data_IF_408868692123
#
_entry.id   IF_408868692123
#
_cell.length_a   1.000
_cell.length_b   1.000
_cell.length_c   1.000
_cell.angle_alpha   90.00
_cell.angle_beta   90.00
_cell.angle_gamma   90.00
#
_symmetry.space_group_name_H-M   'P 1'
#
loop_
_entity.id
_entity.type
_entity.pdbx_description
1 polymer ?
#
# COMPACT_ATOMS: atom_id res chain seq x y z
N UNK A 1 9.90 -1.78 -11.75
CA UNK A 1 10.57 -0.25 -12.43
C UNK A 1 12.25 -0.09 -12.03
N UNK A 2 12.38 -0.52 -10.46
CA UNK A 2 13.83 -0.40 -9.75
C UNK A 2 14.55 -1.80 -10.00
N UNK A 3 14.07 -2.68 -10.21
CA UNK A 3 15.06 -3.82 -10.02
C UNK A 3 15.46 -3.80 -12.32
N UNK A 4 14.69 -3.82 -13.41
CA UNK A 4 14.83 -3.56 -14.60
C UNK A 4 15.33 -2.52 -14.90
N UNK A 5 15.67 -1.05 -14.40
CA UNK A 5 16.35 -0.10 -14.41
C UNK A 5 18.20 -0.57 -14.72
N UNK A 6 18.87 -0.94 -13.53
CA UNK A 6 20.16 -1.33 -13.33
C UNK A 6 20.36 -2.66 -14.63
N UNK A 7 19.52 -3.66 -14.94
CA UNK A 7 19.49 -4.76 -15.84
C UNK A 7 19.63 -4.13 -17.22
N UNK A 8 18.97 -2.72 -17.05
CA UNK A 8 19.03 -2.62 -18.67
C UNK A 8 20.17 -1.59 -19.07
N UNK A 9 20.59 -0.82 -18.02
CA UNK A 9 22.09 -0.30 -18.14
C UNK A 9 23.30 -1.34 -18.15
N UNK A 10 23.08 -2.47 -17.21
CA UNK A 10 24.50 -2.90 -17.00
C UNK A 10 24.57 -4.24 -17.98
N UNK A 11 23.22 -4.42 -18.73
CA UNK A 11 23.44 -5.53 -19.66
C UNK A 11 24.42 -6.03 -20.49
N UNK A 12 25.06 -4.75 -21.11
CA UNK A 12 25.51 -4.56 -22.13
C UNK A 12 27.51 -4.55 -21.69
N UNK A 13 27.51 -4.93 -20.30
CA UNK A 13 28.66 -5.05 -19.78
C UNK A 13 29.02 -6.55 -19.65
N UNK A 14 27.63 -7.28 -20.01
CA UNK A 14 27.87 -8.71 -19.86
C UNK A 14 28.52 -9.78 -20.95
N UNK A 15 29.53 -10.14 -21.02
CA UNK A 15 30.09 -10.78 -22.34
C UNK A 15 28.88 -11.75 -22.79
N UNK A 16 28.69 -12.18 -24.24
CA UNK A 16 27.89 -12.59 -24.82
C UNK A 16 26.38 -12.16 -25.11
N UNK A 17 26.31 -10.57 -24.63
CA UNK A 17 24.78 -10.08 -25.02
C UNK A 17 24.83 -9.58 -25.96
N UNK A 18 23.81 -9.78 -27.03
CA UNK A 18 23.08 -9.86 -28.22
C UNK A 18 23.00 -7.70 -28.60
N UNK A 19 23.80 -7.67 -29.45
CA UNK A 19 23.47 -6.28 -29.93
C UNK A 19 22.21 -5.79 -30.72
N UNK A 20 22.09 -4.81 -30.09
CA UNK A 20 20.79 -4.09 -30.35
C UNK A 20 20.76 -3.85 -31.92
N UNK A 21 19.41 -4.38 -32.51
CA UNK A 21 18.62 -3.46 -33.63
C UNK A 21 18.22 -2.14 -33.93
N UNK A 22 18.61 -1.17 -34.83
CA UNK A 22 18.59 0.41 -34.55
C UNK A 22 16.83 0.42 -35.05
N UNK A 23 16.45 -0.61 -34.95
CA UNK A 23 14.53 -0.29 -35.78
C UNK A 23 13.53 -0.86 -34.66
N UNK A 24 14.19 -1.85 -33.33
CA UNK A 24 13.34 -2.40 -32.47
C UNK A 24 13.57 -1.69 -31.30
N UNK A 25 12.49 -1.41 -30.59
CA UNK A 25 12.56 -0.65 -28.98
C UNK A 25 12.33 -2.54 -28.20
N UNK A 26 12.87 -2.84 -28.01
CA UNK A 26 12.84 -4.49 -27.48
C UNK A 26 13.77 -4.23 -26.21
N UNK A 27 13.98 -4.85 -24.81
CA UNK A 27 14.61 -4.58 -24.09
C UNK A 27 15.92 -5.78 -24.16
N UNK A 28 17.32 -5.47 -23.89
CA UNK A 28 18.47 -6.64 -24.43
C UNK A 28 18.23 -7.58 -24.06
N UNK A 29 17.63 -7.98 -22.71
CA UNK A 29 17.59 -9.12 -21.95
C UNK A 29 15.97 -9.79 -22.26
N UNK A 30 14.79 -9.79 -23.02
CA UNK A 30 13.97 -10.38 -23.90
C UNK A 30 14.16 -11.61 -24.42
N UNK A 31 15.64 -11.59 -24.58
CA UNK A 31 15.46 -12.93 -25.03
C UNK A 31 16.43 -14.72 -23.74
N UNK A 32 16.56 -13.80 -22.27
CA UNK A 32 17.25 -14.40 -21.57
C UNK A 32 15.77 -14.84 -20.88
N UNK A 33 15.04 -16.02 -20.91
CA UNK A 33 14.19 -16.81 -20.38
C UNK A 33 14.71 -16.66 -18.72
N UNK A 34 15.39 -17.05 -18.09
CA UNK A 34 15.49 -17.48 -16.73
C UNK A 34 15.58 -16.08 -16.08
N UNK A 35 16.28 -15.29 -17.23
CA UNK A 35 16.30 -13.61 -16.09
C UNK A 35 14.88 -13.14 -16.02
N UNK A 36 14.29 -13.28 -16.90
CA UNK A 36 12.30 -13.21 -17.21
C UNK A 36 11.35 -13.65 -16.18
N UNK A 37 11.65 -14.91 -16.07
CA UNK A 37 11.34 -15.41 -15.14
C UNK A 37 11.55 -15.52 -14.15
N UNK A 38 12.76 -15.19 -13.51
CA UNK A 38 13.16 -14.67 -12.04
C UNK A 38 13.07 -13.56 -11.52
N UNK A 39 12.53 -12.36 -12.56
CA UNK A 39 12.43 -11.05 -12.66
C UNK A 39 10.64 -11.15 -11.74
N UNK A 40 9.99 -11.94 -13.34
CA UNK A 40 9.04 -11.91 -12.90
C UNK A 40 8.28 -12.31 -11.44
N UNK A 41 8.92 -13.45 -10.82
CA UNK A 41 8.72 -14.42 -9.61
C UNK A 41 9.11 -13.38 -8.24
N UNK A 42 10.06 -12.92 -8.28
CA UNK A 42 10.64 -11.63 -7.31
C UNK A 42 9.60 -10.67 -7.43
N UNK A 43 9.21 -9.66 -8.37
CA UNK A 43 8.40 -8.95 -8.75
C UNK A 43 7.04 -9.11 -8.06
N UNK A 44 6.19 -10.51 -8.10
CA UNK A 44 5.29 -10.96 -7.64
C UNK A 44 5.20 -11.32 -6.27
N UNK A 45 5.89 -11.85 -5.94
CA UNK A 45 5.38 -12.93 -4.68
C UNK A 45 6.39 -12.37 -3.70
N UNK A 46 7.63 -11.64 -3.84
CA UNK A 46 8.15 -10.76 -2.97
C UNK A 46 7.44 -9.75 -2.05
N UNK A 47 6.70 -8.60 -3.10
CA UNK A 47 5.72 -7.60 -1.96
C UNK A 47 4.64 -8.51 -1.55
N UNK A 48 3.85 -9.33 -2.65
CA UNK A 48 2.72 -9.99 -1.82
C UNK A 48 2.70 -10.60 -0.41
N UNK A 49 3.79 -11.89 -0.57
CA UNK A 49 4.04 -12.49 0.63
C UNK A 49 4.77 -11.84 1.63
N UNK A 50 5.54 -10.71 1.74
CA UNK A 50 6.35 -9.98 2.49
C UNK A 50 5.37 -8.99 3.08
N UNK A 51 4.49 -8.35 2.28
CA UNK A 51 3.45 -7.68 2.64
C UNK A 51 2.25 -8.38 3.38
N UNK A 52 1.86 -9.45 2.94
CA UNK A 52 0.60 -10.15 3.52
C UNK A 52 1.40 -10.63 4.94
N UNK A 53 2.72 -11.27 4.88
CA UNK A 53 3.03 -11.99 6.46
C UNK A 53 3.19 -10.83 7.10
N UNK A 54 3.44 -9.45 6.90
CA UNK A 54 3.78 -8.22 8.33
C UNK A 54 2.49 -7.70 8.69
N UNK A 55 1.24 -7.56 7.67
CA UNK A 55 0.26 -7.55 7.86
C UNK A 55 -0.53 -8.09 8.51
N UNK A 56 -0.72 -9.68 8.37
CA UNK A 56 -0.70 -11.14 9.42
C UNK A 56 -0.08 -10.41 10.86
N UNK A 57 1.28 -10.57 10.92
CA UNK A 57 1.86 -10.37 11.97
C UNK A 57 1.45 -9.10 12.76
N UNK A 58 1.41 -8.13 12.33
CA UNK A 58 0.98 -6.65 12.61
C UNK A 58 -0.49 -6.87 13.09
N UNK A 59 -1.70 -7.63 12.10
CA UNK A 59 -3.03 -7.63 12.92
C UNK A 59 -2.88 -8.48 14.03
N UNK A 60 -2.16 -9.87 14.01
CA UNK A 60 -2.37 -10.99 15.30
C UNK A 60 -1.56 -10.02 16.28
N UNK A 61 -0.24 -9.41 16.40
CA UNK A 61 -0.07 -8.29 17.33
C UNK A 61 -0.94 -7.25 17.62
N UNK A 62 -1.86 -7.07 17.10
CA UNK A 62 -2.73 -5.92 17.54
C UNK A 62 -4.04 -6.78 18.28
N UNK A 63 -4.18 -7.86 17.35
CA UNK A 63 -5.13 -8.50 18.40
C UNK A 63 -5.37 -9.14 19.44
N UNK A 64 -4.01 -9.60 19.66
CA UNK A 64 -3.21 -9.57 20.66
C UNK A 64 -3.53 -8.87 22.43
N UNK A 65 -2.91 -7.54 21.50
CA UNK A 65 -2.78 -6.80 22.41
C UNK A 65 -4.12 -5.95 22.91
N UNK A 66 -5.53 -6.33 21.71
CA UNK A 66 -6.33 -5.71 21.85
C UNK A 66 -7.45 -6.60 23.19
N UNK A 67 -7.17 -7.78 22.90
CA UNK A 67 -7.89 -9.09 23.72
C UNK A 67 -7.21 -8.90 25.22
N UNK A 68 -5.88 -8.57 25.32
CA UNK A 68 -5.10 -8.10 26.51
C UNK A 68 -6.20 -7.23 27.66
N UNK A 69 -6.07 -6.21 26.95
CA UNK A 69 -6.54 -4.79 27.44
C UNK A 69 -8.16 -5.15 27.57
N UNK A 70 -9.28 -5.51 26.60
CA UNK A 70 -10.30 -5.70 27.20
C UNK A 70 -9.95 -6.74 28.51
N UNK A 71 -9.52 -8.07 28.49
CA UNK A 71 -9.10 -8.77 29.69
C UNK A 71 -8.71 -8.00 30.96
N UNK A 72 -8.05 -7.36 31.13
CA UNK A 72 -7.50 -6.86 32.04
C UNK A 72 -8.94 -5.20 32.32
N UNK A 73 -9.78 -4.87 31.46
CA UNK A 73 -10.42 -4.05 31.70
C UNK A 73 -11.89 -4.89 32.67
N UNK A 74 -11.74 -6.04 32.19
CA UNK A 74 -13.15 -6.84 32.52
C UNK A 74 -12.65 -6.85 34.37
N UNK A 75 -11.35 -7.49 34.31
CA UNK A 75 -11.33 -7.81 35.80
C UNK A 75 -10.78 -6.27 36.56
N UNK A 76 -10.82 -5.45 36.21
CA UNK A 76 -10.58 -4.30 36.61
C UNK A 76 -12.47 -3.52 36.91
N UNK A 77 -12.86 -3.52 36.54
CA UNK A 77 -14.76 -3.78 36.36
C UNK A 77 -15.36 -4.27 37.37
N UNK A 78 -15.05 -5.93 37.07
CA UNK A 78 -15.20 -6.52 38.61
C UNK A 78 -14.45 -6.30 39.77
N UNK A 79 -13.55 -6.04 40.06
CA UNK A 79 -12.47 -5.31 41.11
C UNK A 79 -13.13 -4.26 41.72
N UNK A 80 -13.46 -3.42 41.08
CA UNK A 80 -14.20 -1.76 41.43
C UNK A 80 -15.47 -1.87 41.92
N UNK A 81 -16.52 -2.84 41.40
CA UNK A 81 -17.58 -3.18 42.21
C UNK A 81 -17.48 -3.78 43.18
N UNK A 82 -16.57 -4.10 43.91
CA UNK A 82 -16.47 -4.62 44.69
C UNK A 82 -15.88 -3.86 46.13
N UNK A 83 -15.29 -2.42 45.40
CA UNK A 83 -14.35 -1.70 46.12
C UNK A 83 -15.37 -1.01 46.52
N UNK A 84 -16.19 -0.78 45.52
CA UNK A 84 -17.22 0.44 46.31
C UNK A 84 -17.71 0.77 47.05
N UNK A 85 -17.54 0.04 48.24
CA UNK A 85 -18.24 0.04 49.50
C UNK A 85 -17.47 0.50 50.48
N UNK A 86 -15.90 0.96 50.24
CA UNK A 86 -15.24 1.51 51.39
C UNK A 86 -14.26 2.09 51.23
N UNK A 87 -13.96 3.52 50.57
CA UNK A 87 -13.45 4.51 49.95
C UNK A 87 -14.06 5.61 49.14
N UNK A 88 -14.64 6.56 49.33
CA UNK A 88 -14.93 7.39 48.02
C UNK A 88 -14.66 8.55 47.18
N UNK A 89 -13.64 8.78 47.39
CA UNK A 89 -13.11 10.28 46.52
C UNK A 89 -11.92 9.77 45.91
N UNK A 90 -10.52 9.63 46.54
CA UNK A 90 -9.43 9.19 45.97
C UNK A 90 -9.29 8.01 45.03
N UNK A 91 -10.17 6.40 44.79
CA UNK A 91 -10.24 5.90 43.93
C UNK A 91 -11.13 6.44 42.55
N UNK A 92 -11.86 7.64 42.50
CA UNK A 92 -13.10 7.90 41.90
C UNK A 92 -11.85 8.73 40.66
N UNK A 93 -10.62 9.17 41.31
CA UNK A 93 -9.66 10.07 40.14
C UNK A 93 -8.62 8.71 39.43
N UNK A 94 -8.07 7.79 39.96
CA UNK A 94 -7.48 6.48 39.64
C UNK A 94 -8.35 6.12 38.52
N UNK A 95 -9.84 5.93 38.78
CA UNK A 95 -10.80 5.08 38.07
C UNK A 95 -10.39 5.95 36.74
N UNK A 96 -10.85 7.10 36.75
CA UNK A 96 -10.86 8.00 35.77
C UNK A 96 -9.60 7.74 34.35
N UNK A 97 -8.64 8.53 34.88
CA UNK A 97 -7.07 8.53 34.50
C UNK A 97 -7.21 6.68 34.16
N UNK A 98 -7.31 5.85 34.71
CA UNK A 98 -7.20 4.06 33.96
C UNK A 98 -8.17 4.06 32.64
N UNK A 99 -9.65 4.59 33.09
CA UNK A 99 -10.30 4.61 31.74
C UNK A 99 -9.89 5.44 30.57
N UNK A 100 -9.74 6.37 30.66
CA UNK A 100 -8.71 7.62 29.64
C UNK A 100 -7.41 6.71 28.90
N UNK A 101 -6.44 6.21 29.75
CA UNK A 101 -5.49 5.58 28.95
C UNK A 101 -5.82 4.09 28.47
N UNK A 102 -6.90 3.16 29.16
CA UNK A 102 -7.23 2.31 28.23
C UNK A 102 -8.56 2.84 26.53
N UNK A 103 -9.17 4.13 26.91
CA UNK A 103 -9.46 4.44 25.74
C UNK A 103 -8.56 4.81 24.78
N UNK A 104 -7.24 5.46 24.88
CA UNK A 104 -6.50 5.79 24.54
C UNK A 104 -5.21 4.92 23.59
N UNK A 105 -5.39 3.79 24.33
CA UNK A 105 -5.06 2.50 23.70
C UNK A 105 -5.55 2.06 22.49
N UNK A 106 -6.92 1.88 23.03
CA UNK A 106 -7.54 1.09 21.90
C UNK A 106 -7.96 2.10 20.39
N UNK A 107 -8.21 2.96 20.82
CA UNK A 107 -8.66 4.65 19.80
C UNK A 107 -6.57 4.10 18.84
N UNK A 108 -5.92 3.97 19.30
CA UNK A 108 -4.35 3.63 18.72
C UNK A 108 -4.60 2.32 18.06
N UNK A 109 -5.01 1.38 18.52
CA UNK A 109 -5.37 0.23 18.01
C UNK A 109 -5.99 -0.24 16.40
N UNK A 110 -6.76 0.68 17.12
CA UNK A 110 -7.91 0.91 15.90
C UNK A 110 -7.51 1.72 14.94
N UNK A 111 -7.09 2.35 14.86
CA UNK A 111 -6.08 3.43 13.78
C UNK A 111 -4.79 2.62 13.31
N UNK A 112 -4.16 1.65 13.89
CA UNK A 112 -2.84 1.02 13.30
C UNK A 112 -3.73 -0.38 12.62
N UNK A 113 -4.85 -0.88 13.01
CA UNK A 113 -5.51 -1.63 12.26
C UNK A 113 -6.05 -1.39 11.02
N UNK A 114 -6.54 -0.18 11.04
CA UNK A 114 -7.32 0.57 9.79
C UNK A 114 -5.85 0.90 9.03
N UNK A 115 -4.70 0.94 9.32
CA UNK A 115 -3.37 2.08 8.48
C UNK A 115 -2.86 0.39 7.80
N UNK A 116 -3.01 -0.83 8.35
CA UNK A 116 -2.89 -2.33 8.21
C UNK A 116 -3.87 -2.76 6.77
N UNK A 117 -4.77 -2.37 7.26
CA UNK A 117 -6.00 -2.65 5.60
C UNK A 117 -5.60 -1.83 4.92
N UNK A 118 -5.28 -0.36 4.72
CA UNK A 118 -4.87 0.46 3.70
C UNK A 118 -3.83 0.09 2.75
N UNK A 119 -2.20 -0.07 3.78
CA UNK A 119 -1.35 -1.01 3.00
C UNK A 119 -1.80 -2.36 2.35
N UNK A 120 -2.57 -3.36 2.99
CA UNK A 120 -3.33 -4.46 1.81
C UNK A 120 -3.57 -3.99 0.81
N UNK A 121 -4.75 -3.24 0.74
CA UNK A 121 -5.10 -2.71 -0.75
C UNK A 121 -4.24 -1.65 -1.38
N UNK A 122 -3.37 -1.26 -0.74
CA UNK A 122 -2.51 -0.54 -1.67
C UNK A 122 -1.56 -1.52 -2.34
N UNK A 123 -1.50 -2.94 -1.97
CA UNK A 123 -0.66 -3.57 -1.99
C UNK A 123 -1.20 -4.64 -3.41
N UNK A 124 -2.64 -4.96 -3.12
CA UNK A 124 -3.55 -5.60 -3.68
C UNK A 124 -3.74 -4.54 -5.50
N UNK A 125 -3.60 -3.65 -5.13
CA UNK A 125 -4.24 -2.52 -6.64
C UNK A 125 -2.55 -2.62 -7.27
N UNK A 126 -1.51 -2.35 -6.71
CA UNK A 126 -0.08 -2.65 -7.64
C UNK A 126 -0.13 -3.90 -7.95
N UNK A 127 -0.70 -4.71 -7.17
CA UNK A 127 -0.20 -6.21 -8.15
C UNK A 127 -1.71 -6.33 -9.27
N UNK A 128 -2.95 -6.31 -8.68
CA UNK A 128 -3.64 -5.54 -10.32
C UNK A 128 -2.78 -5.07 -11.18
N UNK A 129 -2.28 -4.02 -11.11
CA UNK A 129 -1.73 -3.29 -12.70
C UNK A 129 -0.64 -3.80 -12.74
N UNK A 130 -0.12 -4.51 -12.19
CA UNK A 130 1.21 -5.06 -12.97
C UNK A 130 1.09 -6.53 -13.02
N UNK A 131 0.18 -7.73 -13.10
CA UNK A 131 -0.26 -8.79 -12.88
C UNK A 131 -0.97 -9.27 -14.83
N UNK A 132 -1.48 -8.41 -15.44
CA UNK A 132 -1.76 -8.27 -16.61
C UNK A 132 0.28 -8.46 -17.95
N UNK A 133 0.82 -7.54 -17.40
CA UNK A 133 2.17 -7.20 -17.96
C UNK A 133 2.94 -8.54 -17.52
N UNK A 134 3.14 -8.92 -16.61
CA UNK A 134 3.99 -10.25 -15.78
C UNK A 134 3.37 -10.94 -16.29
N UNK A 135 2.61 -11.85 -16.63
CA UNK A 135 1.68 -12.91 -16.77
C UNK A 135 2.04 -12.89 -18.40
N UNK A 136 1.91 -11.75 -19.31
CA UNK A 136 2.45 -11.26 -21.16
C UNK A 136 3.48 -11.51 -21.14
N UNK A 137 4.22 -11.50 -20.27
CA UNK A 137 5.95 -11.64 -20.69
C UNK A 137 5.92 -12.56 -20.36
N UNK A 138 5.99 -13.45 -19.20
CA UNK A 138 5.72 -14.87 -18.72
C UNK A 138 5.70 -15.46 -19.96
N UNK A 139 4.03 -15.39 -20.23
CA UNK A 139 3.38 -16.59 -21.60
C UNK A 139 4.79 -16.30 -22.94
N UNK A 140 4.93 -14.92 -22.88
CA UNK A 140 5.88 -14.76 -24.62
C UNK A 140 6.70 -15.18 -23.59
N UNK A 141 7.86 -15.38 -22.72
CA UNK A 141 9.08 -16.16 -22.70
C UNK A 141 8.74 -17.45 -22.95
N UNK A 142 7.84 -18.29 -21.68
CA UNK A 142 7.45 -19.63 -22.03
C UNK A 142 6.83 -20.40 -23.83
N UNK A 143 6.24 -19.53 -23.84
CA UNK A 143 5.91 -20.14 -25.45
C UNK A 143 6.82 -20.23 -26.59
N UNK A 144 7.71 -18.86 -26.75
CA UNK A 144 8.96 -18.22 -27.85
C UNK A 144 7.91 -17.60 -28.24
N UNK A 145 8.12 -16.04 -28.77
CA UNK A 145 7.35 -14.97 -29.59
C UNK A 145 6.72 -15.68 -30.91
N UNK A 146 7.52 -16.32 -31.55
CA UNK A 146 7.26 -16.97 -33.29
C UNK A 146 6.03 -17.66 -32.98
N UNK A 147 5.17 -18.39 -31.78
CA UNK A 147 4.27 -19.12 -31.62
C UNK A 147 2.95 -18.52 -30.79
N UNK A 148 2.51 -17.44 -30.50
CA UNK A 148 1.89 -16.71 -29.52
C UNK A 148 1.63 -15.54 -30.44
N UNK A 149 0.50 -15.73 -30.77
CA UNK A 149 -0.17 -14.41 -31.80
C UNK A 149 -0.91 -13.86 -30.12
N UNK A 150 -0.38 -12.90 -29.31
CA UNK A 150 -0.70 -12.30 -28.77
C UNK A 150 -2.02 -11.17 -29.12
N UNK A 151 -3.06 -11.02 -29.11
CA UNK A 151 -3.72 -9.76 -29.73
C UNK A 151 -2.87 -8.04 -29.46
N UNK A 152 -2.49 -7.47 -30.64
CA UNK A 152 -1.87 -6.13 -29.55
C UNK A 152 -2.88 -5.56 -29.33
N UNK A 153 -4.24 -5.97 -29.08
CA UNK A 153 -5.34 -5.12 -27.98
C UNK A 153 -4.93 -5.59 -26.84
N UNK A 154 -4.74 -6.87 -26.36
CA UNK A 154 -3.94 -7.42 -25.27
C UNK A 154 -2.32 -6.56 -24.71
N UNK A 155 -1.76 -6.40 -25.27
CA UNK A 155 -0.51 -5.81 -25.22
C UNK A 155 -0.75 -4.13 -24.44
N UNK A 156 -1.94 -3.91 -25.84
CA UNK A 156 -1.99 -2.53 -25.50
C UNK A 156 -3.25 -1.89 -23.70
N UNK A 157 -3.92 -2.80 -24.17
CA UNK A 157 -4.73 -2.71 -22.68
C UNK A 157 -3.52 -2.71 -21.61
N UNK A 158 -2.49 -3.76 -21.59
CA UNK A 158 -1.89 -4.07 -20.20
C UNK A 158 -0.57 -2.90 -20.01
N UNK A 159 -0.72 -2.05 -21.38
CA UNK A 159 0.75 -1.39 -21.03
C UNK A 159 -0.58 0.11 -20.62
N UNK A 160 -1.42 -0.20 -21.19
CA UNK A 160 -2.16 1.18 -20.25
C UNK A 160 -2.80 1.28 -18.86
N UNK A 161 -2.92 -0.32 -18.50
CA UNK A 161 -3.13 -0.82 -16.72
C UNK A 161 -1.36 -0.71 -16.44
N UNK A 162 -0.63 -0.50 -16.69
CA UNK A 162 1.46 0.11 -16.17
C UNK A 162 0.86 1.54 -15.79
N UNK A 163 0.64 1.95 -17.05
CA UNK A 163 0.27 3.56 -16.74
C UNK A 163 -0.66 4.40 -15.92
N UNK A 164 -1.21 3.06 -15.38
CA UNK A 164 -2.51 3.64 -14.66
C UNK A 164 -2.07 3.56 -13.07
N UNK A 165 -1.33 2.75 -13.18
CA UNK A 165 -0.24 2.17 -11.83
C UNK A 165 -0.26 3.74 -11.06
N UNK A 166 0.60 4.54 -11.99
CA UNK A 166 1.28 5.95 -11.45
C UNK A 166 0.29 7.17 -11.62
N UNK A 167 -1.00 7.07 -12.33
CA UNK A 167 -2.57 8.12 -12.33
C UNK A 167 -3.19 7.75 -10.89
N UNK A 168 -3.20 6.48 -10.80
CA UNK A 168 -3.79 5.97 -9.59
C UNK A 168 -3.25 6.12 -8.28
N UNK A 169 -1.61 6.43 -8.35
CA UNK A 169 -1.23 6.68 -7.08
C UNK A 169 -1.78 7.74 -6.12
N UNK A 170 -1.90 9.05 -6.65
CA UNK A 170 -2.42 10.28 -6.09
C UNK A 170 -3.75 9.98 -5.04
N UNK A 171 -4.44 9.31 -5.76
CA UNK A 171 -5.98 8.42 -5.80
C UNK A 171 -5.88 7.76 -4.72
N UNK A 172 -5.08 6.75 -4.76
CA UNK A 172 -5.04 5.71 -3.46
C UNK A 172 -4.30 6.05 -2.14
N UNK A 173 -3.39 7.37 -2.39
CA UNK A 173 -2.77 7.75 -1.05
C UNK A 173 -4.04 8.66 -0.31
N UNK A 174 -4.70 9.54 -1.17
CA UNK A 174 -6.17 10.31 -1.22
C UNK A 174 -7.53 9.79 -0.87
N UNK A 175 -7.21 8.72 -0.89
CA UNK A 175 -8.53 8.01 -0.33
C UNK A 175 -8.47 6.60 1.01
N UNK A 176 -6.93 6.31 1.00
CA UNK A 176 -6.74 5.40 2.11
C UNK A 176 -5.98 6.22 3.26
N UNK A 177 -4.86 7.29 3.29
CA UNK A 177 -4.40 7.93 3.74
C UNK A 177 -5.65 9.24 4.95
N UNK A 178 -6.30 9.22 5.64
CA UNK A 178 -6.83 10.35 5.94
C UNK A 178 -6.32 11.54 6.56
N UNK A 179 -5.20 11.28 7.06
CA UNK A 179 -4.18 12.67 7.08
C UNK A 179 -4.27 13.71 5.45
N UNK A 180 -3.86 12.47 5.12
CA UNK A 180 -3.28 13.03 3.44
C UNK A 180 -4.40 13.93 2.96
N UNK A 181 -6.06 13.07 2.94
CA UNK A 181 -7.41 13.42 2.25
C UNK A 181 -7.50 14.94 3.01
N UNK A 182 -7.41 15.23 4.43
CA UNK A 182 -7.48 16.29 4.68
C UNK A 182 -6.61 17.43 4.59
N UNK A 183 -5.75 17.00 4.05
CA UNK A 183 -4.66 18.19 3.94
C UNK A 183 -4.80 18.40 1.85
N UNK A 184 -5.47 17.25 1.30
CA UNK A 184 -6.32 17.69 -0.15
C UNK A 184 -7.60 18.47 -0.18
N UNK A 185 -8.09 18.10 0.69
CA UNK A 185 -9.12 18.95 0.45
C UNK A 185 -9.33 20.24 1.51
N UNK A 186 -8.03 20.61 1.77
CA UNK A 186 -7.85 21.77 2.83
C UNK A 186 -7.25 23.06 1.52
N UNK A 187 -6.10 22.21 0.55
CA UNK A 187 -5.90 22.52 -0.84
C UNK A 187 -6.70 22.88 -1.50
N UNK A 188 -7.60 21.86 -1.77
CA UNK A 188 -9.28 22.12 -2.43
C UNK A 188 -9.68 23.02 -2.22
N UNK A 189 -10.16 23.01 -1.01
CA UNK A 189 -11.41 24.32 -0.20
C UNK A 189 -10.55 25.55 0.10
N UNK A 190 -9.19 25.47 0.06
CA UNK A 190 -8.70 26.98 0.80
C UNK A 190 -8.50 27.94 -0.88
N UNK A 191 -8.51 27.21 -1.86
CA UNK A 191 -8.56 27.76 -3.27
C UNK A 191 -10.24 28.36 -3.11
N UNK A 192 -11.19 27.61 -2.98
CA UNK A 192 -12.64 28.58 -2.90
C UNK A 192 -12.74 29.31 -1.80
N UNK A 193 -11.48 30.16 -0.59
CA UNK A 193 -11.98 30.20 0.11
C UNK A 193 -11.06 32.17 0.43
N UNK A 194 -9.56 31.30 -1.07
CA UNK A 194 -9.24 32.96 -1.20
C UNK A 194 -9.50 33.74 -2.60
N UNK A 195 -9.95 32.78 -3.77
CA UNK A 195 -10.53 33.49 -4.56
C UNK A 195 -12.28 34.44 -4.20
N UNK A 196 -12.55 34.08 -2.79
CA UNK A 196 -13.80 34.49 -2.59
C UNK A 196 -13.33 35.83 -2.13
N UNK A 197 -12.04 36.23 -1.08
CA UNK A 197 -11.42 37.12 -0.79
C UNK A 197 -10.82 37.89 -1.44
N UNK A 198 -10.31 37.76 -2.77
CA UNK A 198 -9.75 38.25 -3.89
C UNK A 198 -10.66 39.03 -4.74
N UNK A 199 -11.62 37.95 -5.35
CA UNK A 199 -12.87 39.11 -5.92
C UNK A 199 -13.75 40.11 -5.15
N UNK A 200 -13.41 39.96 -3.65
CA UNK A 200 -13.95 40.94 -2.90
C UNK A 200 -13.11 41.98 -2.55
N UNK A 201 -12.04 41.89 -2.69
CA UNK A 201 -10.81 43.14 -2.92
C UNK A 201 -10.68 43.78 -4.20
N UNK A 202 -11.02 43.37 -5.11
CA UNK A 202 -11.40 44.08 -6.86
C UNK A 202 -12.62 44.83 -7.09
N UNK A 203 -13.15 44.76 -5.98
CA UNK A 203 -14.27 45.63 -5.77
C UNK A 203 -15.24 46.86 -5.04
N UNK A 204 -13.37 46.93 -4.32
CA UNK A 204 -13.32 48.27 -3.37
C UNK A 204 -12.20 49.16 -3.99
#
# INVERSE_FOLDING_TARGET
MTVECPAIILWDLFPGSKQYQDHICEPPFAGNFPYLVTTAFVEFFVPFFTLMSLNLLVYLNIRQRSHGIMRTNRIRLKSNEHHTNLTGKTIKKTQKLTSQIIFTKSTSLARDSKAARNLFILVFVFVICWCPYTLLTLISALCRYETTHVSSFIYEITFWLLWLNSAINPLLYSFLHVKFREAFYRILCSYKHQNRHRLRSDQV
#
